data_IF_335229631695
#
_entry.id   IF_335229631695
#
_cell.length_a   1.000
_cell.length_b   1.000
_cell.length_c   1.000
_cell.angle_alpha   90.00
_cell.angle_beta   90.00
_cell.angle_gamma   90.00
#
_symmetry.space_group_name_H-M   'P 1'
#
loop_
_entity.id
_entity.type
_entity.pdbx_description
1 polymer ?
#
# COMPACT_ATOMS: atom_id res chain seq x y z
N UNK A 1 -60.24 23.59 4.03
CA UNK A 1 -60.02 21.82 3.90
C UNK A 1 -58.32 22.07 3.46
N UNK A 2 -57.68 20.95 4.85
CA UNK A 2 -56.38 20.59 4.62
C UNK A 2 -55.87 20.16 2.95
N UNK A 3 -55.34 20.51 2.46
CA UNK A 3 -54.78 20.40 1.04
C UNK A 3 -53.77 18.94 1.08
N UNK A 4 -54.28 17.60 1.75
CA UNK A 4 -53.47 16.64 2.04
C UNK A 4 -52.63 15.57 0.68
N UNK A 5 -52.67 16.67 -0.61
CA UNK A 5 -52.11 16.39 -1.77
C UNK A 5 -50.70 16.84 -1.42
N UNK A 6 -50.38 18.08 -1.14
CA UNK A 6 -49.64 19.40 -0.49
C UNK A 6 -48.81 18.77 0.70
N UNK A 7 -49.30 18.52 1.37
CA UNK A 7 -48.64 17.75 2.26
C UNK A 7 -47.71 16.71 2.17
N UNK A 8 -48.22 16.13 1.40
CA UNK A 8 -47.79 14.26 1.02
C UNK A 8 -46.38 14.70 -0.01
N UNK A 9 -46.92 15.43 -1.00
CA UNK A 9 -45.42 16.03 -1.39
C UNK A 9 -44.54 16.75 -0.86
N UNK A 10 -44.83 17.05 0.06
CA UNK A 10 -44.15 18.33 0.78
C UNK A 10 -42.96 16.85 1.77
N UNK A 11 -43.27 16.03 2.46
CA UNK A 11 -43.40 14.80 3.35
C UNK A 11 -42.20 13.98 2.45
N UNK A 12 -42.91 13.73 1.12
CA UNK A 12 -41.70 12.59 -0.07
C UNK A 12 -40.55 13.90 -0.50
N UNK A 13 -40.87 14.65 -0.66
CA UNK A 13 -39.55 15.41 -1.36
C UNK A 13 -38.30 15.96 -0.15
N UNK A 14 -38.79 15.66 1.09
CA UNK A 14 -37.83 15.76 2.33
C UNK A 14 -37.35 15.00 2.70
N UNK A 15 -38.08 13.75 2.45
CA UNK A 15 -37.65 12.36 2.57
C UNK A 15 -35.61 12.17 1.73
N UNK A 16 -36.76 12.44 0.96
CA UNK A 16 -35.48 12.48 -0.84
C UNK A 16 -34.41 12.81 -0.39
N UNK A 17 -34.72 14.39 0.11
CA UNK A 17 -33.12 14.93 0.23
C UNK A 17 -32.37 14.60 1.11
N UNK A 18 -33.17 14.15 2.85
CA UNK A 18 -32.69 13.50 3.49
C UNK A 18 -31.85 12.03 3.38
N UNK A 19 -32.59 11.33 2.82
CA UNK A 19 -31.65 10.13 2.12
C UNK A 19 -30.57 10.38 0.70
N UNK A 20 -30.59 11.73 0.72
CA UNK A 20 -30.08 11.79 -0.60
C UNK A 20 -28.39 12.62 -0.07
N UNK A 21 -28.75 13.36 1.21
CA UNK A 21 -27.72 13.82 2.46
C UNK A 21 -26.89 12.89 2.70
N UNK A 22 -27.32 12.05 3.62
CA UNK A 22 -27.09 10.87 4.40
C UNK A 22 -26.10 9.65 2.70
N UNK A 23 -26.88 9.62 2.09
CA UNK A 23 -26.05 8.82 1.20
C UNK A 23 -24.47 9.76 0.42
N UNK A 24 -24.77 10.68 0.36
CA UNK A 24 -23.47 11.91 0.04
C UNK A 24 -22.63 11.67 0.95
N UNK A 25 -22.87 12.09 2.40
CA UNK A 25 -21.91 12.23 3.62
C UNK A 25 -21.55 10.65 3.55
N UNK A 26 -22.02 9.59 3.31
CA UNK A 26 -21.95 8.23 3.44
C UNK A 26 -20.33 8.04 2.42
N UNK A 27 -21.01 8.54 1.36
CA UNK A 27 -19.65 8.28 0.15
C UNK A 27 -18.73 9.50 0.46
N UNK A 28 -18.54 10.69 0.71
CA UNK A 28 -17.43 11.39 1.59
C UNK A 28 -16.82 10.61 2.29
N UNK A 29 -17.22 10.20 3.38
CA UNK A 29 -16.66 9.25 4.48
C UNK A 29 -15.96 7.96 3.70
N UNK A 30 -16.39 7.31 3.03
CA UNK A 30 -15.73 6.79 2.39
C UNK A 30 -14.77 6.51 0.71
N UNK A 31 -14.81 7.94 0.71
CA UNK A 31 -13.96 8.30 -0.03
C UNK A 31 -12.48 9.00 0.93
N UNK A 32 -12.78 9.51 1.70
CA UNK A 32 -12.17 9.92 2.79
C UNK A 32 -10.71 8.60 3.03
N UNK A 33 -11.66 7.53 3.74
CA UNK A 33 -11.09 6.18 3.87
C UNK A 33 -10.65 5.29 3.27
N UNK A 34 -10.82 5.40 1.57
CA UNK A 34 -10.42 4.84 0.68
C UNK A 34 -9.35 5.66 -0.80
N UNK A 35 -8.77 6.60 0.08
CA UNK A 35 -8.06 7.36 -0.64
C UNK A 35 -6.42 7.51 0.02
N UNK A 36 -6.86 6.61 1.20
CA UNK A 36 -5.06 6.45 1.53
C UNK A 36 -4.23 5.56 0.86
N UNK A 37 -5.02 5.03 -0.36
CA UNK A 37 -4.40 3.87 -1.46
C UNK A 37 -3.26 3.69 -1.21
N UNK A 38 -2.92 2.87 0.44
CA UNK A 38 -2.11 2.11 0.78
C UNK A 38 -1.38 1.00 0.21
N UNK A 39 -2.73 0.18 0.58
CA UNK A 39 -2.39 -1.13 0.16
C UNK A 39 -2.23 -1.24 -1.37
N UNK A 40 -2.94 -0.69 -2.05
CA UNK A 40 -2.43 -0.72 -3.92
C UNK A 40 -1.18 -0.03 -3.92
N UNK A 41 -0.54 0.69 -2.98
CA UNK A 41 0.70 0.98 -3.10
C UNK A 41 2.18 0.09 -2.94
N UNK A 42 1.47 -0.23 -1.44
CA UNK A 42 2.10 -1.48 -0.72
C UNK A 42 2.21 -3.27 -1.98
N UNK A 43 1.11 -2.88 -3.12
CA UNK A 43 0.86 -3.91 -3.75
C UNK A 43 2.11 -3.49 -5.15
N UNK A 44 2.38 -2.43 -5.31
CA UNK A 44 2.73 -1.58 -7.01
C UNK A 44 4.10 -1.51 -5.84
N UNK A 45 4.45 -1.31 -5.07
CA UNK A 45 5.85 -1.92 -4.75
C UNK A 45 6.80 -3.16 -4.44
N UNK A 46 6.01 -3.54 -3.66
CA UNK A 46 6.00 -5.13 -3.41
C UNK A 46 6.35 -6.05 -5.15
N UNK A 47 5.74 -5.73 -6.37
CA UNK A 47 5.35 -6.39 -6.91
C UNK A 47 6.98 -6.09 -8.18
N UNK A 48 7.35 -4.34 -7.72
CA UNK A 48 8.46 -3.64 -8.72
C UNK A 48 10.13 -4.48 -7.72
N UNK A 49 9.70 -4.58 -6.59
CA UNK A 49 10.95 -5.25 -5.88
C UNK A 49 10.94 -6.23 -6.28
N UNK A 50 10.27 -7.25 -6.13
CA UNK A 50 10.40 -8.49 -7.01
C UNK A 50 10.77 -8.62 -8.31
N UNK A 51 10.31 -7.85 -8.97
CA UNK A 51 10.65 -7.43 -10.25
C UNK A 51 12.11 -7.55 -10.66
N UNK A 52 12.29 -6.57 -9.64
CA UNK A 52 13.92 -6.20 -9.40
C UNK A 52 14.76 -7.39 -9.14
N UNK A 53 14.75 -8.11 -8.04
CA UNK A 53 15.12 -9.21 -7.87
C UNK A 53 14.72 -10.36 -8.51
N UNK A 54 13.90 -10.67 -9.37
CA UNK A 54 14.13 -11.10 -10.49
C UNK A 54 14.75 -11.18 -11.77
N UNK A 55 14.88 -10.18 -12.03
CA UNK A 55 16.27 -9.73 -12.64
C UNK A 55 17.69 -9.63 -12.44
N UNK A 56 17.85 -9.21 -11.51
CA UNK A 56 19.51 -9.28 -10.87
C UNK A 56 20.19 -10.44 -11.05
N UNK A 57 21.07 -9.90 -11.36
CA UNK A 57 21.98 -11.14 -11.46
C UNK A 57 23.10 -11.63 -10.47
N UNK A 58 24.08 -12.46 -9.98
CA UNK A 58 24.50 -12.62 -9.15
C UNK A 58 25.60 -11.58 -9.39
N UNK A 59 26.01 -10.99 -7.92
CA UNK A 59 26.98 -9.84 -7.71
C UNK A 59 26.36 -8.51 -8.19
N UNK A 60 25.35 -8.34 -8.39
CA UNK A 60 24.86 -7.18 -8.86
C UNK A 60 24.76 -6.62 -7.35
N UNK A 61 24.56 -4.90 -7.58
CA UNK A 61 24.30 -4.53 -6.48
C UNK A 61 23.28 -2.91 -6.76
N UNK A 62 22.06 -3.41 -6.88
CA UNK A 62 20.71 -2.27 -6.74
C UNK A 62 20.51 -1.43 -6.26
N UNK A 63 20.35 -0.10 -5.76
CA UNK A 63 20.23 0.85 -5.34
C UNK A 63 18.76 1.77 -5.23
N UNK A 64 17.58 1.96 -4.60
CA UNK A 64 16.47 1.98 -4.83
C UNK A 64 15.98 3.00 -3.82
N UNK A 65 15.51 3.91 -4.27
CA UNK A 65 14.87 5.30 -3.88
C UNK A 65 13.52 4.96 -3.22
N UNK A 66 13.78 5.13 -1.34
CA UNK A 66 12.65 4.90 -0.88
C UNK A 66 11.57 5.54 -0.80
N UNK A 67 12.14 7.16 -0.58
CA UNK A 67 11.56 8.36 0.04
C UNK A 67 9.82 8.30 -0.44
N UNK A 68 9.27 7.70 -1.02
CA UNK A 68 7.73 7.79 -0.86
C UNK A 68 7.58 6.85 -0.12
N UNK A 69 8.01 5.49 -0.21
CA UNK A 69 7.52 4.86 0.85
C UNK A 69 7.47 5.75 2.38
N UNK A 70 8.68 5.95 2.75
CA UNK A 70 8.94 6.55 4.01
C UNK A 70 8.65 8.01 3.87
N UNK A 71 7.90 8.85 3.33
CA UNK A 71 6.85 9.46 3.27
C UNK A 71 5.50 9.45 4.14
N UNK A 72 5.03 7.95 2.69
CA UNK A 72 3.50 7.84 3.22
C UNK A 72 3.78 6.62 4.82
N UNK A 73 4.85 5.68 5.31
CA UNK A 73 4.63 5.45 6.07
C UNK A 73 4.31 6.83 7.45
N UNK A 74 5.15 7.77 6.83
CA UNK A 74 5.53 8.70 7.77
C UNK A 74 3.81 9.33 8.46
N UNK A 75 2.83 9.41 7.04
CA UNK A 75 1.81 10.21 6.97
C UNK A 75 0.67 9.34 7.78
N UNK A 76 1.23 7.47 7.90
CA UNK A 76 0.28 6.66 8.21
C UNK A 76 0.70 6.64 9.55
N UNK A 77 1.68 7.00 10.67
CA UNK A 77 2.18 7.01 11.61
C UNK A 77 2.88 5.87 11.70
N UNK A 78 3.30 4.83 10.88
CA UNK A 78 3.52 3.74 10.61
C UNK A 78 5.48 4.24 11.11
N UNK A 79 5.93 3.29 12.16
CA UNK A 79 7.46 3.23 12.40
C UNK A 79 8.16 1.91 12.53
N UNK A 80 7.30 0.80 11.94
CA UNK A 80 7.56 -0.60 11.65
C UNK A 80 8.23 -1.17 10.38
N UNK A 81 8.68 -2.26 10.49
CA UNK A 81 9.66 -2.71 9.10
C UNK A 81 8.69 -2.01 8.08
N UNK A 82 9.26 -0.82 6.95
CA UNK A 82 8.29 -0.93 5.77
C UNK A 82 8.49 -1.58 4.43
N UNK A 83 9.88 -2.72 4.51
CA UNK A 83 10.35 -3.35 3.82
C UNK A 83 11.01 -4.83 4.75
N UNK A 84 10.32 -5.52 3.89
CA UNK A 84 11.08 -7.03 4.37
C UNK A 84 11.16 -8.02 3.23
N UNK A 85 12.82 -8.55 2.82
CA UNK A 85 12.60 -9.89 2.11
C UNK A 85 13.24 -11.05 3.09
N UNK A 86 12.28 -11.62 2.69
CA UNK A 86 12.47 -13.43 3.03
C UNK A 86 13.02 -14.20 1.88
N UNK A 87 14.31 -14.63 1.74
CA UNK A 87 14.87 -15.46 0.99
C UNK A 87 14.62 -17.24 1.18
N UNK A 88 14.00 -17.40 2.19
CA UNK A 88 14.17 -18.45 2.95
C UNK A 88 12.21 -18.97 2.02
N UNK A 89 11.48 -18.06 2.05
CA UNK A 89 9.92 -18.61 1.36
C UNK A 89 10.10 -17.35 0.24
N UNK A 90 11.49 -16.63 -0.47
CA UNK A 90 11.24 -16.27 -1.61
C UNK A 90 10.08 -15.14 -1.77
N UNK A 91 10.25 -14.00 -0.72
CA UNK A 91 8.73 -13.22 -1.04
C UNK A 91 9.76 -11.68 -0.35
N UNK A 92 9.20 -10.60 -0.85
CA UNK A 92 9.06 -9.41 -0.66
C UNK A 92 7.65 -8.65 0.33
N UNK A 93 8.13 -8.15 1.43
CA UNK A 93 6.97 -7.72 2.43
C UNK A 93 7.04 -6.38 2.00
N UNK A 94 5.77 -5.37 2.01
CA UNK A 94 5.96 -4.22 2.18
C UNK A 94 5.05 -3.42 2.38
N UNK A 95 5.02 -2.67 3.79
CA UNK A 95 3.86 -2.72 5.10
C UNK A 95 3.89 -0.82 5.22
N UNK A 96 3.30 -0.25 5.26
CA UNK A 96 3.30 1.26 4.94
C UNK A 96 1.96 1.51 6.18
N UNK A 97 1.20 0.63 6.62
CA UNK A 97 0.38 0.86 8.26
C UNK A 97 0.63 -0.53 9.32
N UNK A 98 -0.12 -0.43 10.41
CA UNK A 98 -0.56 -1.33 11.09
C UNK A 98 -1.45 -2.45 10.18
N UNK A 99 -0.79 -3.42 10.80
CA UNK A 99 -1.18 -4.64 9.69
C UNK A 99 -0.17 -6.15 8.87
N UNK A 100 -0.80 -6.31 8.15
CA UNK A 100 0.36 -7.66 7.58
C UNK A 100 1.21 -7.36 6.50
N UNK A 101 0.86 -5.83 5.85
CA UNK A 101 1.02 -5.30 4.23
C UNK A 101 0.67 -5.97 3.16
N UNK A 102 1.65 -5.75 2.78
CA UNK A 102 1.36 -6.48 0.90
C UNK A 102 2.39 -7.74 0.78
N UNK A 103 2.43 -8.94 0.31
CA UNK A 103 3.33 -9.61 -0.18
C UNK A 103 3.19 -10.17 -1.24
N UNK A 104 4.62 -10.12 -1.76
CA UNK A 104 4.74 -10.47 -3.14
C UNK A 104 6.06 -11.69 -3.49
N UNK A 105 5.96 -12.91 -4.10
CA UNK A 105 6.93 -14.05 -4.23
C UNK A 105 8.10 -13.03 -5.39
N UNK A 106 8.96 -13.90 -5.24
CA UNK A 106 10.14 -13.72 -6.21
C UNK A 106 10.50 -15.11 -6.59
N UNK A 107 11.06 -15.26 -7.79
CA UNK A 107 11.69 -16.24 -8.48
C UNK A 107 13.59 -16.75 -8.75
N UNK A 108 14.13 -15.74 -7.98
CA UNK A 108 15.59 -15.59 -8.00
C UNK A 108 16.11 -16.41 -6.68
N UNK A 109 16.94 -17.29 -7.65
CA UNK A 109 18.09 -18.35 -6.51
C UNK A 109 18.82 -17.69 -6.32
N UNK A 110 19.30 -16.25 -5.93
CA UNK A 110 20.45 -15.61 -5.19
C UNK A 110 20.04 -15.63 -3.75
N UNK A 111 21.21 -15.31 -2.90
CA UNK A 111 20.85 -14.48 -1.79
C UNK A 111 21.43 -13.26 -1.62
N UNK A 112 19.60 -13.01 -1.06
CA UNK A 112 19.30 -11.05 -1.27
C UNK A 112 20.09 -10.88 -0.12
N UNK A 113 21.03 -9.63 0.03
CA UNK A 113 21.57 -8.98 1.49
C UNK A 113 21.08 -7.80 1.46
N UNK A 114 20.23 -7.48 1.71
CA UNK A 114 19.36 -5.90 2.03
C UNK A 114 19.47 -4.96 3.13
N UNK A 115 19.44 -4.15 3.23
CA UNK A 115 19.98 -2.86 4.40
C UNK A 115 18.70 -1.67 3.64
N UNK A 116 18.27 -1.03 4.80
CA UNK A 116 17.05 0.05 4.64
C UNK A 116 18.23 1.21 5.19
N UNK A 117 18.76 2.51 4.27
CA UNK A 117 19.17 3.45 4.98
C UNK A 117 18.26 4.78 5.10
N UNK A 118 17.57 4.96 6.11
CA UNK A 118 16.67 5.55 6.48
C UNK A 118 17.03 7.59 6.44
N UNK A 119 18.17 7.39 6.31
CA UNK A 119 18.54 9.11 6.72
C UNK A 119 18.57 9.37 4.76
N UNK A 120 19.68 8.38 4.09
CA UNK A 120 19.94 9.05 2.20
C UNK A 120 18.37 8.46 2.01
N UNK A 121 17.60 8.00 2.52
CA UNK A 121 16.13 7.08 1.86
C UNK A 121 16.26 6.11 0.67
N UNK A 122 17.33 5.12 0.90
CA UNK A 122 17.61 3.81 0.06
C UNK A 122 17.43 2.89 0.47
N UNK A 123 17.35 1.86 -0.43
CA UNK A 123 16.82 0.50 -0.35
C UNK A 123 17.79 -0.30 -1.44
N UNK A 124 19.28 -0.57 -0.52
CA UNK A 124 20.46 -1.32 -1.04
C UNK A 124 19.97 -2.48 -0.88
N UNK A 125 20.31 -3.53 -2.07
CA UNK A 125 20.39 -5.05 -2.32
C UNK A 125 21.24 -5.31 -3.24
N UNK A 126 21.92 -6.47 -2.58
CA UNK A 126 23.01 -7.09 -2.58
C UNK A 126 23.30 -8.37 -3.38
N UNK A 127 23.14 -8.86 -4.05
CA UNK A 127 22.80 -10.13 -5.12
C UNK A 127 23.90 -11.35 -4.42
N UNK A 128 24.17 -12.42 -3.80
CA UNK A 128 24.97 -13.45 -3.67
C UNK A 128 24.97 -14.79 -4.59
N UNK A 129 25.70 -15.19 -5.10
CA UNK A 129 25.49 -16.58 -5.62
C UNK A 129 25.52 -17.57 -4.07
N UNK A 130 24.62 -17.84 -4.06
CA UNK A 130 24.76 -19.18 -3.41
C UNK A 130 25.46 -20.69 -4.28
N UNK A 131 27.16 -20.14 -3.31
CA UNK A 131 27.48 -21.54 -4.18
C UNK A 131 26.84 -22.76 -3.91
N UNK A 132 27.41 -23.50 -5.15
CA UNK A 132 26.89 -24.94 -4.98
C UNK A 132 27.93 -25.99 -3.95
N UNK A 133 27.26 -26.20 -2.67
CA UNK A 133 27.97 -27.08 -2.23
C UNK A 133 27.89 -28.70 -3.13
#
# INVERSE_FOLDING_TARGET
>A
MKNKKSESFLIEQLVFILLTLVFVVAIGIFIVRTGDNTAFIEQIYAKQLALIINKAEAGMESEIDITRLLNLAQKNKFNGNIITIDNNENKVNIKLTQGSGYEYYFFNDNNIVWNVNKEERKLILNFVKLEDE
#
